data_IF_948758485808
#
_entry.id   IF_948758485808
#
_cell.length_a   1.000
_cell.length_b   1.000
_cell.length_c   1.000
_cell.angle_alpha   90.00
_cell.angle_beta   90.00
_cell.angle_gamma   90.00
#
_symmetry.space_group_name_H-M   'P 1'
#
loop_
_entity.id
_entity.type
_entity.pdbx_description
1 polymer ?
#
# COMPACT_ATOMS: atom_id res chain seq x y z
N UNK A 1 27.17 22.19 -13.61
CA UNK A 1 26.48 22.53 -12.63
C UNK A 1 25.86 21.59 -11.65
N UNK A 2 26.85 21.80 -10.80
CA UNK A 2 26.23 20.95 -9.32
C UNK A 2 25.08 20.81 -8.80
N UNK A 3 24.54 19.66 -8.79
CA UNK A 3 23.08 19.33 -8.35
C UNK A 3 23.59 19.48 -6.73
N UNK A 4 22.94 20.64 -6.37
CA UNK A 4 22.54 20.71 -4.68
C UNK A 4 22.36 19.36 -4.34
N UNK A 5 22.51 19.63 -2.78
CA UNK A 5 22.56 18.21 -1.49
C UNK A 5 21.26 17.56 -1.65
N UNK A 6 20.77 16.78 -2.75
CA UNK A 6 19.57 16.50 -2.41
C UNK A 6 19.38 15.61 -1.05
N UNK A 7 19.15 16.28 -0.24
CA UNK A 7 18.49 15.73 0.99
C UNK A 7 17.13 14.54 0.79
N UNK A 8 17.32 13.51 0.96
CA UNK A 8 16.53 12.76 0.86
C UNK A 8 14.92 13.30 1.94
N UNK A 9 14.05 13.11 1.10
CA UNK A 9 12.66 13.58 1.96
C UNK A 9 12.23 12.40 2.69
N UNK A 10 12.65 12.38 4.13
CA UNK A 10 11.91 11.28 4.23
C UNK A 10 10.35 11.54 5.24
N UNK A 11 9.70 12.33 4.86
CA UNK A 11 8.53 12.64 4.58
C UNK A 11 8.16 13.69 6.16
N UNK A 12 7.61 13.73 7.15
CA UNK A 12 7.30 14.48 8.08
C UNK A 12 7.03 14.09 8.91
N UNK A 13 8.38 13.23 9.45
CA UNK A 13 8.47 12.54 10.88
C UNK A 13 10.16 11.98 10.44
N UNK A 14 10.76 12.35 11.48
CA UNK A 14 12.15 12.13 11.68
C UNK A 14 12.49 10.53 11.52
N UNK A 15 13.43 9.90 10.87
CA UNK A 15 13.56 8.58 11.05
C UNK A 15 14.31 7.96 12.31
N UNK A 16 14.07 7.17 12.94
CA UNK A 16 14.19 6.25 13.70
C UNK A 16 15.94 5.42 13.49
N UNK A 17 16.18 5.50 14.58
CA UNK A 17 17.60 4.45 14.76
C UNK A 17 18.43 4.36 13.26
N UNK A 18 18.48 5.05 12.36
CA UNK A 18 18.67 4.97 11.31
C UNK A 18 20.16 5.89 11.82
N UNK A 19 21.46 4.74 11.12
CA UNK A 19 22.56 5.64 11.50
C UNK A 19 23.56 5.98 10.11
N UNK A 20 24.75 6.01 9.91
CA UNK A 20 24.93 6.73 8.62
C UNK A 20 24.12 6.23 7.30
N UNK A 21 24.30 7.08 6.24
CA UNK A 21 23.77 6.78 4.95
C UNK A 21 24.59 7.29 4.14
N UNK A 22 25.18 6.48 3.17
CA UNK A 22 25.56 6.45 2.05
C UNK A 22 24.95 6.99 0.61
N UNK A 23 24.44 8.02 -0.24
CA UNK A 23 24.19 7.82 -1.24
C UNK A 23 24.63 8.72 -2.12
N UNK A 24 24.15 7.34 -3.67
CA UNK A 24 24.86 7.91 -4.60
C UNK A 24 24.24 8.25 -5.69
N UNK A 25 23.94 9.46 -6.43
CA UNK A 25 22.80 9.62 -6.90
C UNK A 25 23.06 10.30 -8.32
N UNK A 26 22.53 9.63 -10.00
CA UNK A 26 23.17 9.42 -10.84
C UNK A 26 21.55 9.65 -11.71
N UNK A 27 21.37 10.26 -12.64
CA UNK A 27 20.42 10.54 -14.01
C UNK A 27 20.86 9.36 -14.96
N UNK A 28 20.03 8.74 -15.34
CA UNK A 28 19.82 7.92 -16.78
C UNK A 28 18.60 8.36 -17.50
N UNK A 29 18.75 8.24 -18.74
CA UNK A 29 17.47 8.43 -19.79
C UNK A 29 16.49 9.17 -18.56
N UNK A 30 17.20 10.11 -17.76
CA UNK A 30 16.31 11.82 -17.18
C UNK A 30 15.30 11.01 -16.08
N UNK A 31 16.07 9.84 -15.91
CA UNK A 31 15.16 9.33 -14.37
C UNK A 31 16.35 9.09 -13.43
N UNK A 32 16.09 9.99 -12.09
CA UNK A 32 17.06 10.09 -10.65
C UNK A 32 16.65 8.75 -10.47
N UNK A 33 18.19 8.56 -10.08
CA UNK A 33 18.64 6.67 -9.37
C UNK A 33 19.59 7.03 -8.30
N UNK A 34 19.00 6.58 -7.06
CA UNK A 34 19.98 6.70 -5.91
C UNK A 34 20.29 4.93 -5.78
N UNK A 35 21.61 4.86 -5.79
CA UNK A 35 21.78 4.08 -4.89
C UNK A 35 22.40 4.20 -3.19
N UNK A 36 21.44 3.69 -2.40
CA UNK A 36 21.97 4.02 -1.27
C UNK A 36 22.47 2.86 -0.01
N UNK A 37 23.19 3.31 0.48
CA UNK A 37 23.64 2.21 1.87
C UNK A 37 23.89 2.96 2.92
N UNK A 38 22.64 2.16 3.76
CA UNK A 38 22.14 2.26 5.26
C UNK A 38 22.54 1.52 6.03
N UNK A 39 23.30 2.63 7.09
CA UNK A 39 23.66 1.24 8.29
C UNK A 39 22.40 1.63 9.19
N UNK A 40 22.19 0.59 10.39
CA UNK A 40 21.15 0.92 11.09
C UNK A 40 21.73 0.64 12.70
N UNK A 41 21.27 1.38 13.59
CA UNK A 41 21.45 1.29 14.87
C UNK A 41 20.93 -0.01 15.22
N UNK A 42 21.35 -0.80 16.44
CA UNK A 42 20.73 -1.73 17.03
C UNK A 42 19.16 -1.55 17.95
N UNK A 43 18.24 -2.44 17.41
CA UNK A 43 17.21 -2.18 17.44
C UNK A 43 16.01 -1.77 16.46
N UNK A 44 14.88 -1.73 16.81
CA UNK A 44 13.98 -1.38 15.40
C UNK A 44 14.19 -0.03 14.92
N UNK A 45 13.89 0.33 13.29
CA UNK A 45 14.37 1.25 12.97
C UNK A 45 13.09 1.48 12.15
N UNK A 46 12.88 2.68 11.44
CA UNK A 46 11.90 3.07 10.66
C UNK A 46 12.34 4.08 9.89
N UNK A 47 11.66 4.81 8.93
CA UNK A 47 11.70 5.81 7.97
C UNK A 47 10.27 5.71 7.37
N UNK A 48 9.67 7.12 6.48
CA UNK A 48 8.65 7.41 5.42
C UNK A 48 9.43 7.51 4.79
N UNK A 49 8.76 7.21 3.41
CA UNK A 49 9.28 7.07 2.38
C UNK A 49 7.58 7.95 1.52
N UNK A 50 7.79 9.42 1.27
CA UNK A 50 6.77 9.88 0.29
C UNK A 50 7.29 11.12 -0.42
N UNK A 51 6.85 10.61 -1.88
CA UNK A 51 7.65 11.67 -2.73
C UNK A 51 6.13 11.98 -3.97
N UNK A 52 6.47 13.11 -4.63
CA UNK A 52 5.51 13.32 -5.01
C UNK A 52 5.35 12.61 -6.74
N UNK A 53 6.51 12.02 -6.61
CA UNK A 53 6.63 11.06 -8.00
C UNK A 53 6.65 9.39 -7.58
N UNK A 54 6.26 8.91 -8.44
CA UNK A 54 6.06 7.20 -8.46
C UNK A 54 7.61 6.83 -7.84
N UNK A 55 7.63 6.05 -7.47
CA UNK A 55 9.12 5.39 -6.67
C UNK A 55 9.17 3.70 -6.90
N UNK A 56 10.19 3.32 -7.77
CA UNK A 56 10.50 2.09 -7.84
C UNK A 56 11.78 1.70 -6.52
N UNK A 57 11.44 1.05 -5.73
CA UNK A 57 12.51 0.80 -4.55
C UNK A 57 12.87 -0.79 -4.80
N UNK A 58 14.34 -0.88 -4.63
CA UNK A 58 14.92 -2.21 -4.45
C UNK A 58 15.80 -2.41 -3.71
N UNK A 59 15.58 -3.37 -3.05
CA UNK A 59 16.32 -3.47 -1.95
C UNK A 59 17.33 -4.87 -2.33
N UNK A 60 18.59 -4.61 -2.36
CA UNK A 60 19.56 -5.51 -3.38
C UNK A 60 20.70 -6.21 -2.26
N UNK A 61 20.69 -5.59 -0.90
CA UNK A 61 21.58 -6.81 -0.04
C UNK A 61 20.70 -5.91 1.23
N UNK A 62 20.79 -7.09 2.39
CA UNK A 62 20.77 -7.14 3.47
C UNK A 62 21.17 -7.64 4.70
N UNK A 63 21.63 -7.26 5.28
CA UNK A 63 22.93 -7.75 6.61
C UNK A 63 21.70 -8.13 7.99
N UNK A 64 22.28 -8.91 8.89
CA UNK A 64 21.38 -8.82 10.34
C UNK A 64 20.16 -9.14 9.87
N UNK A 65 18.91 -8.48 10.65
CA UNK A 65 17.93 -8.70 10.55
C UNK A 65 16.88 -8.82 9.21
N UNK A 66 15.79 -7.89 9.34
CA UNK A 66 14.60 -8.17 8.35
C UNK A 66 13.98 -6.87 8.42
N UNK A 67 14.14 -5.88 6.82
CA UNK A 67 13.56 -4.79 6.42
C UNK A 67 12.36 -5.37 5.51
N UNK A 68 11.15 -4.37 5.72
CA UNK A 68 9.87 -4.75 5.27
C UNK A 68 9.74 -3.22 4.72
N UNK A 69 8.35 -3.02 3.81
CA UNK A 69 8.02 -1.88 3.28
C UNK A 69 6.20 -1.94 3.90
N UNK A 70 5.91 -0.86 4.48
CA UNK A 70 4.24 -0.98 5.03
C UNK A 70 3.27 0.19 4.60
N UNK A 71 2.37 0.23 4.65
CA UNK A 71 1.21 1.13 4.12
C UNK A 71 0.81 2.12 5.71
N UNK A 72 0.53 1.50 6.76
CA UNK A 72 0.58 2.01 7.85
C UNK A 72 1.55 2.20 8.95
N UNK A 73 1.91 2.46 10.08
CA UNK A 73 2.40 2.36 11.54
C UNK A 73 1.73 1.21 12.14
N UNK A 74 0.25 0.92 11.79
CA UNK A 74 -0.57 0.10 13.14
C UNK A 74 -0.37 -1.27 12.45
N UNK A 75 -0.31 -1.61 11.26
CA UNK A 75 0.17 -2.89 10.84
C UNK A 75 1.46 -4.12 11.43
N UNK A 76 2.54 -2.62 12.21
CA UNK A 76 3.88 -2.98 12.78
C UNK A 76 3.61 -4.06 13.89
N UNK A 77 2.23 -3.71 14.85
CA UNK A 77 2.67 -4.84 16.25
C UNK A 77 1.65 -5.97 15.60
N UNK A 78 0.67 -6.10 14.05
CA UNK A 78 0.24 -7.45 13.91
C UNK A 78 0.91 -8.42 13.08
N UNK A 79 1.67 -7.75 12.20
CA UNK A 79 2.68 -8.61 11.12
C UNK A 79 4.16 -9.14 11.65
N UNK A 80 4.57 -8.72 13.19
CA UNK A 80 4.98 -9.04 13.80
C UNK A 80 4.98 -11.08 14.36
N UNK A 81 3.64 -11.00 14.38
CA UNK A 81 2.83 -12.38 14.38
C UNK A 81 3.28 -13.04 13.09
N UNK A 82 2.67 -12.61 12.11
CA UNK A 82 2.52 -13.44 10.75
C UNK A 82 3.92 -13.33 10.18
N UNK A 83 5.32 -12.78 9.89
CA UNK A 83 6.40 -12.67 9.76
C UNK A 83 7.36 -14.15 10.03
N UNK A 84 6.93 -15.09 10.44
CA UNK A 84 7.72 -16.35 10.45
C UNK A 84 8.03 -17.05 9.52
N UNK A 85 7.44 -16.36 8.15
CA UNK A 85 7.71 -16.72 7.18
C UNK A 85 9.38 -16.62 6.99
N UNK A 86 10.29 -17.55 6.21
CA UNK A 86 11.64 -17.29 5.98
C UNK A 86 12.06 -15.75 5.26
N UNK A 87 12.95 -14.50 5.87
CA UNK A 87 13.35 -13.15 5.10
C UNK A 87 13.49 -14.08 4.07
N UNK A 88 13.54 -14.19 2.68
CA UNK A 88 14.25 -13.78 1.19
C UNK A 88 14.91 -12.63 1.03
N UNK A 89 15.93 -12.42 1.69
CA UNK A 89 17.39 -11.52 0.86
C UNK A 89 16.81 -10.78 -0.38
N UNK A 90 16.35 -9.36 0.11
CA UNK A 90 16.24 -8.27 -1.38
C UNK A 90 14.56 -8.67 -1.54
N UNK A 91 13.67 -7.51 -1.70
CA UNK A 91 12.71 -7.40 -1.76
C UNK A 91 12.42 -6.04 -3.01
N UNK A 92 11.29 -5.97 -3.29
CA UNK A 92 10.94 -5.09 -4.35
C UNK A 92 9.68 -4.36 -4.08
N UNK A 93 9.78 -2.81 -4.43
CA UNK A 93 8.21 -1.89 -3.84
C UNK A 93 7.81 -1.19 -4.99
N UNK A 94 6.88 -1.05 -5.18
CA UNK A 94 6.18 0.32 -6.28
C UNK A 94 5.34 0.97 -5.58
N UNK A 95 5.98 2.05 -4.98
CA UNK A 95 5.38 3.50 -4.30
C UNK A 95 4.58 4.47 -5.59
N UNK A 96 3.12 4.33 -5.51
CA UNK A 96 2.50 5.76 -5.65
C UNK A 96 3.08 6.98 -5.68
N UNK A 97 3.00 7.81 -6.63
CA UNK A 97 2.84 9.16 -5.86
C UNK A 97 2.13 9.85 -4.89
N UNK A 98 2.38 10.90 -3.70
CA UNK A 98 1.71 10.90 -2.59
C UNK A 98 1.49 9.65 -1.72
N UNK A 99 1.75 8.59 -1.99
CA UNK A 99 1.33 7.41 -0.87
C UNK A 99 2.59 7.31 -0.29
N UNK A 100 2.19 7.33 1.75
CA UNK A 100 3.09 7.15 2.28
C UNK A 100 3.22 5.84 2.82
N UNK A 101 4.74 5.31 2.90
CA UNK A 101 5.16 4.09 2.56
C UNK A 101 6.09 4.19 3.94
N UNK A 102 6.20 3.26 4.72
CA UNK A 102 7.33 3.26 6.06
C UNK A 102 7.73 2.15 5.77
N UNK A 103 8.98 1.96 5.54
CA UNK A 103 10.41 1.58 5.70
C UNK A 103 10.55 0.84 7.46
N UNK A 104 10.39 -0.28 7.31
CA UNK A 104 10.33 -0.94 8.72
C UNK A 104 11.73 -1.65 8.79
N UNK A 105 12.52 -1.72 9.56
CA UNK A 105 13.69 -2.97 10.37
C UNK A 105 13.53 -3.21 11.34
N UNK A 106 14.12 -4.72 11.71
CA UNK A 106 14.08 -5.28 13.32
C UNK A 106 15.73 -6.14 13.04
N UNK A 107 16.36 -5.77 13.99
CA UNK A 107 17.93 -6.43 14.15
C UNK A 107 18.91 -6.05 13.05
N UNK A 108 18.66 -5.40 11.88
CA UNK A 108 19.39 -4.67 10.72
C UNK A 108 20.14 -4.42 11.33
N UNK A 109 21.30 -4.63 10.46
CA UNK A 109 22.76 -3.81 10.81
C UNK A 109 22.89 -3.22 9.27
N UNK A 110 22.88 -3.54 7.84
CA UNK A 110 22.91 -2.83 7.15
C UNK A 110 21.95 -3.40 6.14
N UNK A 111 21.47 -2.45 5.28
CA UNK A 111 20.91 -2.57 4.13
C UNK A 111 21.27 -1.44 2.75
N UNK A 112 20.97 -1.63 1.66
CA UNK A 112 22.00 -1.47 0.24
C UNK A 112 20.07 -1.57 -0.85
N UNK A 113 20.08 -0.57 -1.06
CA UNK A 113 18.77 0.03 -1.93
C UNK A 113 19.00 0.92 -3.21
N UNK A 114 18.78 0.64 -4.00
CA UNK A 114 18.26 1.13 -5.57
C UNK A 114 17.27 1.85 -5.76
N UNK A 115 16.62 2.76 -5.59
CA UNK A 115 15.50 3.83 -6.05
C UNK A 115 15.80 4.40 -6.98
N UNK A 116 14.52 4.33 -8.03
CA UNK A 116 14.36 5.21 -8.87
C UNK A 116 13.15 6.21 -8.90
N UNK A 117 12.80 7.58 -9.19
CA UNK A 117 12.19 8.18 -9.15
C UNK A 117 11.80 8.70 -10.91
N UNK A 118 10.21 7.79 -10.45
CA UNK A 118 9.48 7.66 -11.80
C UNK A 118 8.88 8.83 -12.28
N UNK A 119 10.10 9.37 -13.23
CA UNK A 119 9.41 10.49 -14.25
C UNK A 119 8.47 9.45 -15.69
N UNK A 120 7.06 10.34 -15.66
CA UNK A 120 5.58 9.09 -16.38
C UNK A 120 6.34 9.73 -17.53
N UNK A 121 6.57 10.93 -17.75
CA UNK A 121 6.58 11.48 -19.35
C UNK A 121 8.23 11.20 -20.29
N UNK A 122 8.95 11.36 -19.02
CA UNK A 122 10.39 10.65 -19.28
C UNK A 122 10.28 8.79 -19.72
N UNK A 123 9.61 8.47 -19.04
CA UNK A 123 8.78 6.74 -18.90
C UNK A 123 8.33 6.86 -20.84
N UNK A 124 7.29 7.55 -20.64
CA UNK A 124 6.71 7.50 -22.31
C UNK A 124 7.44 7.59 -23.14
N UNK A 125 8.33 8.64 -23.39
CA UNK A 125 9.35 8.97 -24.33
C UNK A 125 10.58 7.85 -24.53
N UNK A 126 10.93 6.87 -23.41
CA UNK A 126 11.85 5.99 -23.69
C UNK A 126 10.70 4.49 -24.06
N UNK A 127 9.87 4.50 -24.11
CA UNK A 127 9.28 3.51 -23.91
C UNK A 127 8.25 3.59 -25.35
N UNK A 128 8.03 4.81 -26.11
CA UNK A 128 7.15 5.09 -27.20
C UNK A 128 6.06 5.10 -27.00
N UNK A 129 5.69 6.04 -25.61
CA UNK A 129 3.93 5.38 -25.52
C UNK A 129 3.38 4.22 -24.85
N UNK A 130 4.22 3.55 -25.05
CA UNK A 130 3.80 1.90 -24.69
C UNK A 130 3.53 1.50 -23.15
N UNK A 131 3.99 2.02 -22.37
CA UNK A 131 4.35 1.96 -20.90
C UNK A 131 2.60 2.48 -20.23
N UNK A 132 2.08 1.03 -19.65
CA UNK A 132 1.02 1.33 -18.95
C UNK A 132 0.69 1.69 -18.10
N UNK A 133 0.93 3.26 -17.57
CA UNK A 133 0.79 4.06 -16.68
C UNK A 133 -0.14 3.71 -15.61
N UNK A 134 -1.57 3.53 -15.46
CA UNK A 134 -2.34 3.01 -14.42
C UNK A 134 -1.63 2.31 -13.18
N UNK A 135 -0.52 1.40 -13.99
CA UNK A 135 0.08 0.38 -13.11
C UNK A 135 0.53 1.14 -11.88
N UNK A 136 1.40 2.69 -11.83
CA UNK A 136 2.09 3.50 -11.45
C UNK A 136 0.84 3.95 -10.23
N UNK A 137 -0.37 3.38 -10.11
CA UNK A 137 -1.18 4.32 -9.41
C UNK A 137 -1.30 3.21 -7.77
N UNK A 138 -1.23 1.98 -8.45
CA UNK A 138 -1.12 0.97 -7.44
C UNK A 138 -0.12 0.87 -6.39
N UNK A 139 0.18 0.86 -5.10
CA UNK A 139 1.15 0.20 -4.17
C UNK A 139 1.35 -1.22 -4.43
N UNK A 140 2.42 -1.90 -4.39
CA UNK A 140 2.97 -2.79 -4.58
C UNK A 140 4.18 -3.04 -3.68
N UNK A 141 4.19 -3.31 -2.40
CA UNK A 141 4.86 -3.61 -1.68
C UNK A 141 5.59 -4.99 -1.34
N UNK A 142 6.41 -5.16 -1.37
CA UNK A 142 7.50 -6.34 -0.64
C UNK A 142 7.40 -7.66 -1.78
N UNK A 143 7.42 -7.45 -2.73
CA UNK A 143 7.39 -8.07 -3.95
C UNK A 143 8.43 -8.81 -4.05
N UNK A 144 9.02 -9.62 -4.90
CA UNK A 144 10.47 -10.57 -5.47
C UNK A 144 9.97 -10.49 -7.14
N UNK A 145 11.09 -9.53 -7.53
CA UNK A 145 11.42 -9.73 -8.79
C UNK A 145 13.03 -10.06 -9.29
N UNK A 146 13.49 -11.25 -9.64
CA UNK A 146 14.68 -11.83 -10.06
C UNK A 146 15.58 -10.81 -11.02
N UNK A 147 14.92 -10.78 -12.14
CA UNK A 147 15.23 -9.35 -12.84
C UNK A 147 15.42 -7.93 -12.44
N UNK A 148 14.82 -7.96 -11.71
CA UNK A 148 14.64 -6.42 -11.22
C UNK A 148 15.95 -6.08 -9.77
N UNK A 149 16.09 -6.90 -9.49
CA UNK A 149 16.99 -7.43 -8.64
C UNK A 149 18.41 -7.63 -8.76
N UNK A 150 18.56 -8.08 -10.00
CA UNK A 150 19.90 -8.28 -10.94
C UNK A 150 20.47 -6.96 -11.48
N UNK A 151 19.31 -6.36 -12.14
CA UNK A 151 19.76 -4.79 -12.91
C UNK A 151 19.71 -4.07 -11.42
N UNK A 152 19.49 -3.93 -10.31
CA UNK A 152 19.72 -2.99 -9.61
C UNK A 152 21.08 -3.27 -8.71
N UNK A 153 21.12 -4.34 -8.61
CA UNK A 153 22.85 -4.86 -8.33
C UNK A 153 23.73 -4.03 -9.15
N UNK A 154 23.70 -4.51 -10.55
CA UNK A 154 24.43 -3.90 -11.54
C UNK A 154 24.74 -2.03 -11.30
N UNK A 155 23.25 -1.51 -11.05
CA UNK A 155 23.42 -0.23 -11.09
C UNK A 155 24.00 0.21 -9.83
N UNK A 156 23.92 -0.69 -8.79
CA UNK A 156 24.48 -0.37 -7.21
C UNK A 156 26.05 -0.14 -7.21
N UNK A 157 26.82 -1.35 -7.94
CA UNK A 157 27.91 -1.64 -8.53
C UNK A 157 29.13 -0.65 -9.26
N UNK A 158 27.71 -0.11 -10.28
CA UNK A 158 28.65 0.90 -11.07
C UNK A 158 29.39 1.98 -10.49
N UNK A 159 30.55 2.47 -11.30
CA UNK A 159 31.12 3.35 -11.05
C UNK A 159 32.08 4.38 -11.75
N UNK A 160 31.39 5.38 -11.86
CA UNK A 160 32.12 6.80 -12.66
C UNK A 160 32.83 6.29 -13.41
N UNK A 161 33.94 6.17 -13.24
CA UNK A 161 35.38 5.69 -14.00
C UNK A 161 35.39 4.48 -14.70
N UNK A 162 33.74 4.13 -15.07
CA UNK A 162 33.68 2.65 -15.75
C UNK A 162 33.56 3.27 -17.22
N UNK A 163 34.73 2.80 -18.20
CA UNK A 163 34.01 3.17 -19.63
C UNK A 163 32.07 2.82 -19.86
N UNK A 164 32.15 3.67 -20.75
CA UNK A 164 30.95 3.71 -21.39
C UNK A 164 29.66 3.91 -20.08
N UNK A 165 30.27 4.86 -18.65
CA UNK A 165 29.53 4.73 -17.75
C UNK A 165 27.96 5.29 -18.03
N UNK A 166 27.53 6.15 -18.56
CA UNK A 166 26.17 6.94 -18.90
C UNK A 166 25.69 6.07 -20.10
N UNK A 167 26.08 4.84 -21.10
CA UNK A 167 25.23 3.85 -21.75
C UNK A 167 24.98 2.89 -21.03
N UNK A 168 25.93 2.62 -20.14
CA UNK A 168 25.89 1.35 -19.36
C UNK A 168 24.14 1.52 -18.23
N UNK A 169 24.54 2.72 -17.51
CA UNK A 169 23.17 3.01 -16.56
C UNK A 169 21.90 3.57 -17.61
N UNK A 170 22.18 3.75 -18.57
CA UNK A 170 20.92 4.02 -19.22
C UNK A 170 20.45 2.64 -19.82
N UNK A 171 20.86 1.74 -20.29
CA UNK A 171 20.62 0.89 -20.49
C UNK A 171 19.98 -0.30 -19.26
N UNK A 172 20.65 -0.45 -18.59
CA UNK A 172 20.10 -1.02 -17.29
C UNK A 172 18.94 -0.56 -16.66
N UNK A 173 18.38 0.73 -16.87
CA UNK A 173 16.96 1.86 -16.32
C UNK A 173 16.19 1.65 -17.37
N UNK A 174 16.67 1.82 -19.04
CA UNK A 174 15.54 0.73 -19.65
C UNK A 174 15.31 -0.68 -19.74
N UNK A 175 16.25 -0.90 -19.54
CA UNK A 175 15.59 -2.59 -19.05
C UNK A 175 14.87 -2.91 -17.74
N UNK A 176 15.44 -2.05 -16.81
CA UNK A 176 14.09 -1.85 -15.37
C UNK A 176 12.98 -1.46 -15.79
N UNK A 177 12.68 0.10 -16.48
CA UNK A 177 11.37 0.35 -17.28
C UNK A 177 10.93 -0.84 -17.87
N UNK A 178 11.23 -1.68 -18.72
CA UNK A 178 10.94 -2.74 -19.55
C UNK A 178 10.08 -3.82 -18.77
N UNK A 179 11.26 -4.20 -17.52
CA UNK A 179 10.52 -4.79 -17.11
C UNK A 179 9.54 -4.88 -15.95
N UNK A 180 9.42 -3.80 -15.65
CA UNK A 180 8.29 -3.01 -15.02
C UNK A 180 7.14 -2.68 -15.62
N UNK A 181 7.30 -2.84 -17.27
CA UNK A 181 6.46 -2.54 -18.16
C UNK A 181 5.30 -3.63 -18.14
N UNK A 182 6.14 -5.29 -18.08
CA UNK A 182 5.48 -6.58 -17.96
C UNK A 182 5.46 -6.97 -16.51
N UNK A 183 5.87 -6.96 -16.00
CA UNK A 183 5.24 -7.31 -14.38
C UNK A 183 3.86 -7.58 -14.39
N UNK A 184 2.55 -6.38 -14.99
CA UNK A 184 1.22 -6.39 -14.75
C UNK A 184 1.10 -7.42 -16.45
N UNK A 185 1.44 -6.96 -17.37
CA UNK A 185 1.07 -8.42 -18.32
C UNK A 185 1.15 -9.52 -17.78
N UNK A 186 1.92 -9.72 -17.29
CA UNK A 186 1.78 -11.15 -17.03
C UNK A 186 0.57 -12.06 -15.45
N UNK A 187 0.44 -10.56 -14.58
CA UNK A 187 -0.67 -10.66 -13.67
C UNK A 187 -2.09 -9.98 -14.43
N UNK A 188 -1.95 -10.08 -15.95
CA UNK A 188 -3.16 -10.14 -16.97
C UNK A 188 -3.72 -10.85 -17.47
N UNK A 189 -2.64 -12.55 -17.44
CA UNK A 189 -2.77 -13.76 -18.12
C UNK A 189 -2.59 -14.76 -16.76
N UNK A 190 -2.21 -14.61 -15.54
CA UNK A 190 -2.34 -15.49 -14.88
C UNK A 190 -3.19 -15.21 -13.07
N UNK A 191 -3.33 -14.66 -13.14
CA UNK A 191 -4.20 -13.71 -12.03
C UNK A 191 -5.66 -13.18 -12.40
N UNK A 192 -6.36 -13.27 -12.97
CA UNK A 192 -7.56 -13.50 -12.60
C UNK A 192 -8.07 -13.69 -11.44
N UNK A 193 -7.21 -12.36 -10.38
CA UNK A 193 -7.77 -12.17 -9.01
C UNK A 193 -9.56 -12.17 -9.24
N UNK A 194 -9.84 -12.78 -9.15
CA UNK A 194 -11.22 -12.57 -8.42
C UNK A 194 -11.86 -11.70 -7.54
N UNK A 195 -10.76 -11.19 -6.72
CA UNK A 195 -11.02 -10.05 -5.53
C UNK A 195 -10.64 -8.63 -5.94
N UNK A 196 -10.62 -8.30 -4.98
CA UNK A 196 -10.11 -6.39 -5.26
C UNK A 196 -8.42 -6.33 -4.53
N UNK A 197 -7.68 -6.04 -4.95
CA UNK A 197 -6.79 -5.45 -4.42
C UNK A 197 -6.82 -5.44 -2.77
N UNK A 198 -5.51 -5.48 -1.87
CA UNK A 198 -5.36 -5.18 -0.52
C UNK A 198 -6.21 -3.40 -0.53
N UNK A 199 -5.42 -2.62 -1.15
CA UNK A 199 -5.48 -1.00 -1.11
C UNK A 199 -7.34 -0.69 -1.51
N UNK A 200 -7.03 -1.34 -2.83
CA UNK A 200 -8.98 -1.03 -3.41
C UNK A 200 -9.93 -1.56 -1.79
N UNK A 201 -9.75 -2.36 -1.55
CA UNK A 201 -10.57 -3.17 -0.19
C UNK A 201 -10.78 -2.13 0.96
N UNK A 202 -8.92 -2.11 1.34
CA UNK A 202 -9.16 -0.92 2.50
C UNK A 202 -9.98 0.17 1.78
N UNK A 203 -9.46 1.29 0.97
CA UNK A 203 -10.00 2.36 0.16
C UNK A 203 -11.72 2.11 0.41
N UNK A 204 -12.33 1.08 -0.03
CA UNK A 204 -13.89 0.77 -0.35
C UNK A 204 -14.26 0.43 0.85
N UNK A 205 -13.72 0.33 2.11
CA UNK A 205 -13.86 -0.27 3.51
C UNK A 205 -13.79 0.75 4.60
N UNK A 206 -12.93 1.57 3.93
CA UNK A 206 -12.51 3.09 4.81
C UNK A 206 -13.88 3.52 4.52
N UNK A 207 -14.10 3.97 3.11
CA UNK A 207 -15.10 4.85 2.67
C UNK A 207 -16.44 4.55 3.20
N UNK A 208 -16.90 3.24 3.25
CA UNK A 208 -18.09 2.74 4.06
C UNK A 208 -18.28 3.28 5.40
N UNK A 209 -17.52 2.87 6.14
CA UNK A 209 -17.32 3.04 8.01
C UNK A 209 -17.43 4.46 7.58
N UNK A 210 -16.52 5.80 7.04
CA UNK A 210 -16.67 7.13 7.39
C UNK A 210 -18.18 7.62 6.56
N UNK A 211 -18.65 6.78 5.95
CA UNK A 211 -19.91 7.01 5.83
C UNK A 211 -21.12 6.74 6.18
N UNK A 212 -21.22 5.49 7.09
CA UNK A 212 -21.93 4.91 7.73
C UNK A 212 -23.31 4.67 7.86
N UNK A 213 -23.67 6.80 7.71
CA UNK A 213 -24.94 7.42 8.27
C UNK A 213 -25.40 7.69 6.56
N UNK A 214 -24.75 7.42 5.86
CA UNK A 214 -25.26 8.17 4.19
C UNK A 214 -25.80 6.99 3.60
N UNK A 215 -26.46 6.64 2.69
CA UNK A 215 -26.75 6.07 1.27
C UNK A 215 -25.72 6.05 0.49
N UNK A 216 -24.88 4.88 0.31
CA UNK A 216 -23.88 4.50 -0.71
C UNK A 216 -24.18 3.75 -1.65
N UNK A 217 -24.16 4.04 -2.98
CA UNK A 217 -24.67 3.46 -3.95
C UNK A 217 -23.29 2.35 -4.72
N UNK A 218 -23.31 1.37 -5.07
CA UNK A 218 -22.50 0.37 -5.43
C UNK A 218 -21.78 0.91 -6.28
N UNK A 219 -22.63 2.31 -7.57
CA UNK A 219 -21.70 2.53 -8.59
C UNK A 219 -20.64 3.59 -7.60
N UNK A 220 -20.85 4.27 -6.45
CA UNK A 220 -19.58 4.85 -6.27
C UNK A 220 -18.70 4.38 -5.60
N UNK A 221 -18.69 3.32 -4.94
CA UNK A 221 -17.69 2.19 -4.67
C UNK A 221 -16.91 1.76 -5.51
N UNK A 222 -17.58 1.06 -6.41
CA UNK A 222 -16.79 0.87 -7.89
C UNK A 222 -16.65 1.54 -8.24
N UNK A 223 -16.48 3.12 -8.74
CA UNK A 223 -15.72 4.55 -8.91
C UNK A 223 -14.26 4.59 -8.26
N UNK A 224 -14.10 4.35 -6.95
CA UNK A 224 -13.62 4.13 -5.79
C UNK A 224 -12.48 2.95 -6.01
N UNK A 225 -13.15 1.74 -6.53
CA UNK A 225 -12.28 0.49 -6.81
C UNK A 225 -11.59 0.55 -8.42
N UNK A 226 -12.03 1.76 -9.18
CA UNK A 226 -11.36 1.85 -10.40
C UNK A 226 -12.31 0.52 -11.45
N UNK A 227 -13.73 0.62 -10.95
CA UNK A 227 -14.30 -0.78 -12.02
C UNK A 227 -15.82 -0.61 -11.81
N UNK A 228 -16.08 -0.99 -12.92
CA UNK A 228 -17.51 -1.27 -13.18
C UNK A 228 -18.32 -1.83 -11.89
N UNK A 229 -19.14 -1.55 -11.78
CA UNK A 229 -20.60 -1.66 -10.61
C UNK A 229 -20.68 -3.20 -10.53
N UNK A 230 -20.35 -4.48 -12.11
CA UNK A 230 -20.64 -5.56 -11.84
C UNK A 230 -19.10 -6.35 -11.30
N UNK A 231 -18.40 -5.57 -12.12
CA UNK A 231 -16.90 -6.04 -11.71
C UNK A 231 -16.87 -6.17 -9.88
N UNK A 232 -17.07 -5.13 -9.47
CA UNK A 232 -16.95 -4.44 -8.00
C UNK A 232 -17.42 -5.58 -7.20
N UNK A 233 -18.85 -6.16 -7.66
CA UNK A 233 -19.71 -6.92 -6.63
C UNK A 233 -19.28 -7.90 -6.64
N UNK A 234 -19.04 -8.79 -7.76
CA UNK A 234 -17.44 -9.99 -7.22
C UNK A 234 -16.73 -10.09 -7.17
N UNK A 235 -15.81 -8.98 -7.40
CA UNK A 235 -14.23 -8.82 -6.64
C UNK A 235 -14.41 -8.84 -5.40
N UNK A 236 -15.71 -7.72 -5.24
CA UNK A 236 -15.15 -7.71 -3.29
C UNK A 236 -16.19 -9.05 -2.64
N UNK A 237 -16.95 -9.43 -3.33
CA UNK A 237 -17.44 -11.22 -2.81
C UNK A 237 -16.22 -11.96 -2.41
N UNK A 238 -15.33 -11.83 -3.66
CA UNK A 238 -14.20 -12.63 -3.58
C UNK A 238 -13.31 -12.54 -2.26
N UNK A 239 -13.22 -10.96 -2.01
CA UNK A 239 -12.06 -10.64 -1.34
C UNK A 239 -12.47 -10.59 0.31
N UNK A 240 -13.70 -10.45 0.78
CA UNK A 240 -14.51 -10.11 1.87
C UNK A 240 -15.56 -11.80 2.64
N UNK A 241 -15.65 -12.53 1.06
CA UNK A 241 -16.42 -13.55 1.32
C UNK A 241 -18.68 -13.31 1.55
N UNK A 242 -18.36 -11.96 1.06
CA UNK A 242 -19.91 -11.59 1.42
C UNK A 242 -20.16 -10.09 0.47
N UNK A 243 -21.32 -9.34 0.03
CA UNK A 243 -21.79 -8.76 -0.88
C UNK A 243 -21.44 -7.49 -0.27
N UNK A 244 -21.93 -6.03 -1.00
CA UNK A 244 -21.07 -4.84 -0.55
C UNK A 244 -22.16 -4.45 0.61
N UNK A 245 -23.41 -4.65 -0.19
CA UNK A 245 -24.81 -4.44 0.67
C UNK A 245 -24.77 -5.07 1.89
N UNK A 246 -24.54 -6.19 2.40
CA UNK A 246 -24.51 -7.19 3.52
C UNK A 246 -23.37 -6.83 4.47
N UNK A 247 -22.41 -6.63 3.84
CA UNK A 247 -21.16 -6.28 4.45
C UNK A 247 -21.25 -4.71 5.25
N UNK A 248 -21.75 -3.89 4.20
CA UNK A 248 -22.02 -2.38 4.97
C UNK A 248 -22.98 -2.51 6.29
N UNK A 249 -24.30 -3.29 5.55
CA UNK A 249 -25.29 -3.54 7.02
C UNK A 249 -24.64 -4.06 7.77
N UNK A 250 -24.04 -5.09 7.77
CA UNK A 250 -23.27 -5.42 9.05
C UNK A 250 -22.01 -4.31 9.61
N UNK A 251 -21.05 -3.83 8.77
CA UNK A 251 -21.03 -2.59 9.45
C UNK A 251 -21.54 -1.33 10.11
N UNK A 252 -23.06 -1.55 10.27
CA UNK A 252 -24.27 -0.25 10.31
C UNK A 252 -24.33 -1.04 12.04
N UNK A 253 -24.76 -2.21 11.93
CA UNK A 253 -24.86 -2.96 13.40
C UNK A 253 -23.78 -2.96 13.86
N UNK A 254 -22.53 -3.56 13.61
CA UNK A 254 -21.62 -2.99 14.45
C UNK A 254 -21.17 -1.81 15.12
N UNK A 255 -21.54 -0.62 14.33
CA UNK A 255 -21.50 0.76 15.19
C UNK A 255 -22.56 1.09 15.82
N UNK A 256 -24.06 0.84 15.70
CA UNK A 256 -24.89 0.45 16.19
C UNK A 256 -24.85 -0.44 17.56
N UNK A 257 -24.35 -1.49 17.95
CA UNK A 257 -23.67 -2.15 19.15
C UNK A 257 -22.87 -0.91 19.74
N UNK A 258 -21.96 -0.41 19.25
CA UNK A 258 -21.23 0.71 20.02
C UNK A 258 -21.91 1.87 20.83
N UNK A 259 -22.96 2.16 20.09
CA UNK A 259 -23.63 3.39 20.70
C UNK A 259 -24.81 2.67 21.26
N UNK A 260 -24.99 1.57 21.14
CA UNK A 260 -26.11 0.94 22.51
C UNK A 260 -25.46 0.57 23.48
N UNK A 261 -23.65 0.60 24.25
CA UNK A 261 -23.37 0.91 25.10
C UNK A 261 -23.79 1.86 25.70
N UNK A 262 -24.62 3.09 25.20
CA UNK A 262 -24.51 4.68 26.23
C UNK A 262 -26.64 3.99 26.55
N UNK A 263 -26.92 3.93 27.65
CA UNK A 263 -28.13 3.76 28.41
C UNK A 263 -28.95 5.12 28.17
N UNK A 264 -28.77 6.47 27.74
CA UNK A 264 -29.47 7.29 27.46
C UNK A 264 -29.66 7.41 26.26
N UNK A 265 -29.13 6.78 25.13
CA UNK A 265 -29.34 6.90 23.51
C UNK A 265 -30.72 6.84 23.52
N UNK A 266 -31.53 6.93 22.62
CA UNK A 266 -32.79 5.97 22.31
C UNK A 266 -32.62 5.41 20.91
N UNK A 267 -33.58 4.54 20.57
CA UNK A 267 -33.39 3.65 19.40
C UNK A 267 -33.47 4.21 18.34
N UNK A 268 -34.34 5.53 18.37
CA UNK A 268 -34.63 6.06 16.93
C UNK A 268 -33.38 6.87 15.68
N UNK A 269 -33.42 7.60 17.41
CA UNK A 269 -31.07 8.13 16.96
C UNK A 269 -30.44 6.97 16.47
N UNK A 270 -30.04 6.12 17.42
CA UNK A 270 -29.01 4.80 16.95
C UNK A 270 -29.35 4.79 16.07
N UNK A 271 -30.76 4.43 15.04
CA UNK A 271 -30.86 3.90 13.81
C UNK A 271 -30.95 4.92 12.94
N UNK A 272 -31.22 6.43 12.74
CA UNK A 272 -31.19 7.50 12.20
C UNK A 272 -29.84 7.92 12.16
N UNK A 273 -28.67 8.04 12.83
CA UNK A 273 -27.48 7.60 13.00
C UNK A 273 -26.37 6.62 12.29
N UNK A 274 -26.81 5.58 12.01
CA UNK A 274 -26.52 4.76 11.50
C UNK A 274 -26.98 4.38 10.36
N UNK A 275 -27.92 5.16 9.49
CA UNK A 275 -28.31 5.24 8.19
C UNK A 275 -29.55 4.04 7.95
N UNK A 276 -30.09 3.87 8.69
CA UNK A 276 -31.17 3.44 8.80
C UNK A 276 -32.47 4.39 8.20
N UNK A 277 -33.30 4.13 7.88
CA UNK A 277 -34.50 5.38 7.30
C UNK A 277 -35.93 5.21 8.35
N UNK A 278 -35.72 3.84 9.27
CA UNK A 278 -37.11 3.95 10.02
C UNK A 278 -36.51 2.74 10.99
N UNK A 279 -36.64 2.71 11.97
CA UNK A 279 -36.49 2.09 13.77
C UNK A 279 -36.85 0.67 13.08
N UNK A 280 -37.69 0.74 12.67
CA UNK A 280 -38.48 -1.19 12.16
C UNK A 280 -37.31 -1.74 11.53
N UNK A 281 -37.01 -1.46 10.33
CA UNK A 281 -35.53 -1.77 9.37
C UNK A 281 -34.91 -1.96 10.24
N UNK A 282 -33.94 -0.89 11.41
CA UNK A 282 -33.27 -1.42 12.06
C UNK A 282 -33.09 -2.80 12.89
N UNK A 283 -34.40 -2.75 13.25
CA UNK A 283 -34.84 -3.34 14.39
C UNK A 283 -34.50 -5.20 13.81
N UNK A 284 -35.23 -5.04 12.88
CA UNK A 284 -35.11 -6.39 11.71
C UNK A 284 -34.14 -6.35 11.69
N UNK A 285 -32.72 -5.48 11.14
CA UNK A 285 -31.36 -5.89 10.10
C UNK A 285 -30.70 -6.02 11.99
N UNK A 286 -30.96 -6.11 12.87
CA UNK A 286 -30.16 -5.63 14.36
C UNK A 286 -30.24 -7.50 14.64
N UNK A 287 -31.75 -7.71 14.47
CA UNK A 287 -32.37 -8.88 14.72
C UNK A 287 -32.08 -10.00 14.49
N UNK A 288 -31.16 -10.33 12.73
CA UNK A 288 -31.26 -10.67 12.33
C UNK A 288 -29.82 -11.51 12.20
N UNK A 289 -28.87 -9.96 12.36
CA UNK A 289 -27.72 -9.89 12.44
C UNK A 289 -26.72 -10.81 14.27
N UNK A 290 -27.89 -10.20 14.95
CA UNK A 290 -27.23 -10.71 16.33
C UNK A 290 -28.21 -11.65 17.10
N UNK A 291 -29.30 -11.87 16.39
CA UNK A 291 -29.82 -13.11 16.77
C UNK A 291 -31.42 -12.68 18.29
N UNK A 292 -30.99 -11.11 18.76
CA UNK A 292 -31.66 -10.54 19.45
C UNK A 292 -32.04 -9.04 19.28
N UNK A 293 -33.41 -8.47 19.80
CA UNK A 293 -33.46 -6.74 19.31
C UNK A 293 -32.90 -6.28 20.22
N UNK A 294 -32.34 -4.54 19.49
CA UNK A 294 -31.82 -3.93 20.09
C UNK A 294 -31.71 -3.43 21.41
N UNK A 295 -32.60 -3.60 22.02
CA UNK A 295 -33.47 -3.35 23.45
C UNK A 295 -32.69 -4.81 24.40
N UNK A 296 -33.02 -6.17 23.94
CA UNK A 296 -32.56 -7.03 24.11
C UNK A 296 -30.85 -7.57 24.54
N UNK A 297 -30.38 -6.83 23.44
CA UNK A 297 -29.06 -6.84 23.59
C UNK A 297 -28.14 -6.03 24.37
N UNK A 298 -28.77 -4.73 24.36
CA UNK A 298 -28.78 -3.63 25.23
C UNK A 298 -28.68 -4.06 26.78
N UNK A 299 -29.83 -5.04 27.26
CA UNK A 299 -30.04 -5.33 28.60
C UNK A 299 -28.64 -6.01 28.73
N UNK A 300 -28.31 -7.27 28.27
CA UNK A 300 -27.32 -8.51 28.16
C UNK A 300 -26.06 -7.86 28.63
N UNK A 301 -25.86 -6.78 27.70
CA UNK A 301 -24.09 -6.48 27.67
C UNK A 301 -24.14 -4.96 28.47
N UNK A 302 -24.61 -4.85 29.15
CA UNK A 302 -24.83 -3.66 30.11
C UNK A 302 -25.37 -3.95 31.97
N UNK A 303 -25.48 -5.06 32.37
CA UNK A 303 -25.26 -5.51 33.15
C UNK A 303 -24.39 -6.03 33.70
#
# INVERSE_FOLDING_TARGET
MALGENQLDFGSRDPHNLGTTRVRSHCWNGIAVHAIEQHVLPGCAWHQLLCDRPILSVVVNEAGGHCEARSTIDEGRRAATQARRRPRTGHTSLIPAGHPVWGYSDGMARFDEVRLILDIDRIQEVTGGEFPVAQLADPRLVFIDEPLQALARLLAASEEEMPAFMLFGDSLVTAMIGRLSQLNAVSRGSDRRLGLSKCQLSRVTDFMRDNVDQPIRLSDLAKLAGLSSSQFGRAFRVSTGTTPHKWFLDTRIECAKTMLTDRHRNLVDIALETGFSEQSHFNRAFRTATGATPNAWRRVNLN
#
